data_IF_975203441805
#
_entry.id   IF_975203441805
#
_cell.length_a   1.000
_cell.length_b   1.000
_cell.length_c   1.000
_cell.angle_alpha   90.00
_cell.angle_beta   90.00
_cell.angle_gamma   90.00
#
_symmetry.space_group_name_H-M   'P 1'
#
loop_
_entity.id
_entity.type
_entity.pdbx_description
1 polymer ?
#
# COMPACT_ATOMS: atom_id res chain seq x y z
N UNK A 1 -14.21 -10.97 5.09
CA UNK A 1 -12.65 -10.50 4.23
C UNK A 1 -11.46 -10.08 5.09
N UNK A 2 -10.42 -10.31 4.20
CA UNK A 2 -9.47 -10.42 5.01
C UNK A 2 -8.67 -8.63 5.48
N UNK A 3 -7.89 -8.42 6.04
CA UNK A 3 -7.23 -6.82 5.95
C UNK A 3 -7.23 -6.44 4.88
N UNK A 4 -5.90 -7.36 4.36
CA UNK A 4 -5.66 -7.39 2.81
C UNK A 4 -6.51 -6.87 2.02
N UNK A 5 -7.62 -7.94 2.20
CA UNK A 5 -8.79 -7.82 0.34
C UNK A 5 -9.95 -6.20 1.03
N UNK A 6 -9.80 -5.99 2.02
CA UNK A 6 -10.24 -4.87 2.40
C UNK A 6 -9.81 -3.74 2.36
N UNK A 7 -8.05 -3.62 2.24
CA UNK A 7 -7.15 -2.86 2.14
C UNK A 7 -7.11 -2.57 0.74
N UNK A 8 -6.84 -3.68 -0.49
CA UNK A 8 -7.42 -3.49 -1.33
C UNK A 8 -8.36 -3.07 -2.49
N UNK A 9 -9.51 -3.41 -1.47
CA UNK A 9 -10.96 -2.96 -2.24
C UNK A 9 -10.95 -1.77 -1.98
N UNK A 10 -10.21 -0.84 -0.94
CA UNK A 10 -10.33 0.69 -0.68
C UNK A 10 -9.66 1.10 -2.24
N UNK A 11 -8.74 0.46 -2.20
CA UNK A 11 -7.47 1.21 -3.32
C UNK A 11 -8.08 1.16 -4.46
N UNK A 12 -8.65 0.16 -4.70
CA UNK A 12 -9.60 -0.49 -6.06
C UNK A 12 -10.57 0.92 -6.17
N UNK A 13 -11.97 1.05 -5.84
CA UNK A 13 -12.46 2.23 -5.58
C UNK A 13 -12.20 3.71 -5.85
N UNK A 14 -10.76 3.92 -5.02
CA UNK A 14 -10.21 4.82 -5.05
C UNK A 14 -9.67 4.75 -6.27
N UNK A 15 -9.06 4.21 -7.15
CA UNK A 15 -8.60 4.06 -8.59
C UNK A 15 -9.37 4.33 -9.55
N UNK A 16 -10.69 3.50 -9.65
CA UNK A 16 -11.49 3.24 -10.17
C UNK A 16 -12.53 5.32 -10.12
N UNK A 17 -12.70 5.71 -8.88
CA UNK A 17 -13.14 6.83 -9.06
C UNK A 17 -11.68 7.78 -9.38
N UNK A 18 -10.93 7.51 -9.62
CA UNK A 18 -9.82 8.82 -10.64
C UNK A 18 -9.96 8.35 -11.83
N UNK A 19 -10.44 7.10 -12.67
CA UNK A 19 -10.34 7.03 -13.96
C UNK A 19 -11.33 7.12 -14.52
N UNK A 20 -12.99 7.25 -13.42
CA UNK A 20 -14.21 7.50 -14.11
C UNK A 20 -14.15 9.76 -14.10
N UNK A 21 -12.99 10.23 -13.23
CA UNK A 21 -12.80 12.04 -13.13
C UNK A 21 -12.02 11.71 -14.67
N UNK A 22 -11.28 11.13 -15.00
CA UNK A 22 -10.39 11.53 -15.77
C UNK A 22 -10.99 10.87 -17.24
N UNK A 23 -12.15 10.51 -17.28
CA UNK A 23 -12.87 10.79 -18.32
C UNK A 23 -13.88 11.49 -18.15
N UNK A 24 -14.54 12.11 -17.37
CA UNK A 24 -15.19 12.99 -17.72
C UNK A 24 -14.63 14.56 -17.66
N UNK A 25 -13.46 14.75 -17.30
CA UNK A 25 -12.90 16.25 -17.11
C UNK A 25 -11.31 16.19 -18.14
N UNK A 26 -11.33 14.85 -18.42
CA UNK A 26 -9.68 14.84 -19.29
C UNK A 26 -9.02 14.43 -18.39
N UNK A 27 -7.76 15.02 -19.10
CA UNK A 27 -6.43 14.69 -18.50
C UNK A 27 -6.36 15.50 -17.50
N UNK A 28 -5.91 14.59 -15.86
CA UNK A 28 -5.88 15.71 -14.75
C UNK A 28 -4.31 15.96 -15.06
N UNK A 29 -3.88 16.87 -14.14
CA UNK A 29 -2.60 17.06 -14.01
C UNK A 29 -2.50 16.50 -12.99
N UNK A 30 -0.96 15.92 -11.85
CA UNK A 30 -1.02 15.32 -10.95
C UNK A 30 -1.77 15.95 -9.66
N UNK A 31 -1.44 17.56 -9.63
CA UNK A 31 -2.41 18.43 -8.88
C UNK A 31 -3.68 17.94 -8.37
N UNK A 32 -4.38 18.03 -9.47
CA UNK A 32 -5.92 17.77 -9.89
C UNK A 32 -5.94 16.63 -9.60
N UNK A 33 -5.38 15.01 -9.95
CA UNK A 33 -5.27 13.73 -9.16
C UNK A 33 -5.19 13.79 -7.58
N UNK A 34 -4.63 14.38 -7.35
CA UNK A 34 -4.43 14.65 -5.95
C UNK A 34 -5.01 15.14 -4.97
N UNK A 35 -5.77 16.28 -5.32
CA UNK A 35 -6.86 17.26 -4.90
C UNK A 35 -8.02 16.35 -5.15
N UNK A 36 -8.18 15.49 -5.83
CA UNK A 36 -9.29 14.58 -6.05
C UNK A 36 -9.53 13.59 -5.21
N UNK A 37 -8.29 12.63 -5.26
CA UNK A 37 -8.25 11.96 -4.34
C UNK A 37 -8.33 12.44 -2.80
N UNK A 38 -7.40 13.10 -2.35
CA UNK A 38 -7.96 14.04 -0.79
C UNK A 38 -9.22 14.57 -0.81
N UNK A 39 -9.95 14.82 -1.96
CA UNK A 39 -11.77 15.38 -1.05
C UNK A 39 -12.63 13.48 -1.56
N UNK A 40 -12.12 12.93 -2.31
CA UNK A 40 -12.56 11.48 -2.04
C UNK A 40 -12.89 10.86 -0.73
N UNK A 41 -11.03 10.53 -0.09
CA UNK A 41 -10.69 9.95 0.81
C UNK A 41 -11.58 10.44 1.96
N UNK A 42 -11.57 11.59 1.89
CA UNK A 42 -12.48 12.54 3.26
C UNK A 42 -13.83 12.41 2.87
N UNK A 43 -15.23 12.60 1.83
CA UNK A 43 -15.91 12.11 1.32
C UNK A 43 -16.10 10.87 2.03
N UNK A 44 -15.21 9.62 1.35
CA UNK A 44 -15.46 7.87 1.90
C UNK A 44 -15.57 7.89 3.94
N UNK A 45 -14.29 8.63 3.98
CA UNK A 45 -14.14 8.96 5.66
C UNK A 45 -15.74 9.21 6.59
N UNK A 46 -16.47 10.51 6.22
CA UNK A 46 -17.20 11.21 6.69
C UNK A 46 -18.45 10.39 6.25
N UNK A 47 -18.63 9.77 5.15
CA UNK A 47 -19.84 8.44 5.16
C UNK A 47 -19.40 7.14 5.19
N UNK A 48 -18.47 7.25 6.04
CA UNK A 48 -18.39 5.56 6.74
C UNK A 48 -18.06 4.52 6.09
N UNK A 49 -17.96 4.91 4.39
CA UNK A 49 -18.16 4.15 3.44
C UNK A 49 -17.41 2.42 3.33
N UNK A 50 -16.52 2.36 4.10
CA UNK A 50 -15.41 1.64 4.18
C UNK A 50 -15.69 0.61 5.77
N UNK A 51 -15.47 -0.48 5.70
CA UNK A 51 -14.80 -1.06 7.52
C UNK A 51 -14.11 -0.04 8.18
N UNK A 52 -14.26 -0.32 9.49
CA UNK A 52 -13.16 0.45 10.73
C UNK A 52 -12.34 0.15 10.70
N UNK A 53 -11.77 -1.05 9.97
CA UNK A 53 -10.48 -1.75 9.79
C UNK A 53 -9.02 -0.81 9.07
N UNK A 54 -10.11 0.05 8.35
CA UNK A 54 -9.48 0.67 7.33
C UNK A 54 -9.54 2.49 7.57
N UNK A 55 -10.24 2.78 8.32
CA UNK A 55 -10.45 3.97 8.94
C UNK A 55 -9.00 5.08 9.37
N UNK A 56 -8.37 3.91 9.71
CA UNK A 56 -7.21 4.45 10.18
C UNK A 56 -5.89 4.97 8.89
N UNK A 57 -5.90 3.96 8.18
CA UNK A 57 -5.30 3.76 6.22
C UNK A 57 -5.97 5.21 5.76
N UNK A 58 -7.18 4.92 5.71
CA UNK A 58 -7.79 6.50 4.74
C UNK A 58 -7.38 7.90 5.79
N UNK A 59 -7.38 7.81 7.26
CA UNK A 59 -6.88 9.16 7.74
C UNK A 59 -5.45 9.45 7.34
N UNK A 60 -5.24 8.04 7.42
CA UNK A 60 -3.47 8.15 6.93
C UNK A 60 -2.97 9.02 5.70
N UNK A 61 -3.81 8.08 4.61
CA UNK A 61 -2.94 9.13 3.11
C UNK A 61 -4.13 10.21 3.25
N UNK A 62 -4.87 10.58 3.50
CA UNK A 62 -5.59 12.01 3.58
C UNK A 62 -5.05 12.56 4.45
N UNK A 63 -3.98 12.43 5.69
CA UNK A 63 -2.96 13.39 6.14
C UNK A 63 -1.69 13.83 5.09
N UNK A 64 -1.29 12.89 4.46
CA UNK A 64 -0.25 12.62 3.75
C UNK A 64 -0.82 13.64 2.21
N UNK A 65 -1.41 13.84 1.64
CA UNK A 65 -2.43 14.21 0.62
C UNK A 65 -2.43 15.93 0.99
N UNK A 66 -2.99 16.54 2.14
CA UNK A 66 -3.12 17.69 3.10
C UNK A 66 -1.71 17.79 3.17
N UNK A 67 -0.72 17.33 3.38
CA UNK A 67 0.71 17.90 4.50
C UNK A 67 1.70 17.70 2.92
N UNK A 68 1.60 16.97 1.81
CA UNK A 68 2.47 16.95 0.90
C UNK A 68 2.55 17.27 -0.53
N UNK A 69 0.43 17.68 -0.27
CA UNK A 69 -0.15 18.03 -1.84
C UNK A 69 0.68 16.91 -3.23
N UNK A 70 0.95 17.62 -4.25
CA UNK A 70 1.09 16.81 -5.45
C UNK A 70 2.92 15.68 -5.01
N UNK A 71 2.96 15.91 -3.80
CA UNK A 71 4.48 15.16 -3.98
C UNK A 71 3.92 13.94 -2.97
N UNK A 72 2.71 13.84 -2.52
CA UNK A 72 2.08 12.65 -1.97
C UNK A 72 2.27 11.34 -2.87
N UNK A 73 1.73 12.04 -3.46
CA UNK A 73 2.18 10.81 -4.79
C UNK A 73 0.82 9.58 -4.71
N UNK A 74 -0.32 10.14 -4.29
CA UNK A 74 -1.23 9.42 -3.75
C UNK A 74 -1.72 8.07 -4.93
N UNK A 75 -1.76 9.01 -6.13
CA UNK A 75 -2.06 7.93 -7.42
C UNK A 75 -1.19 6.43 -7.12
N UNK A 76 0.05 6.86 -6.75
CA UNK A 76 1.18 5.76 -7.37
C UNK A 76 0.97 5.26 -5.53
N UNK A 77 0.34 5.46 -4.63
CA UNK A 77 0.76 4.84 -3.43
C UNK A 77 -0.80 3.76 -4.01
N UNK A 78 -1.92 4.41 -3.96
CA UNK A 78 -2.88 3.34 -4.38
C UNK A 78 -3.03 2.46 -5.48
N UNK A 79 -2.09 2.55 -6.24
CA UNK A 79 -1.80 1.85 -7.26
C UNK A 79 -0.68 0.45 -6.79
N UNK A 80 0.36 0.52 -5.86
CA UNK A 80 1.16 0.00 -5.63
C UNK A 80 0.22 -1.06 -4.54
N UNK A 81 -0.74 -0.33 -3.22
CA UNK A 81 -1.48 -0.59 -1.91
C UNK A 81 -2.43 -2.17 -3.14
N UNK A 82 -3.33 -1.31 -4.50
CA UNK A 82 -3.56 -2.27 -4.79
C UNK A 82 -3.68 -3.58 -5.26
N UNK A 83 -2.29 -3.36 -5.93
CA UNK A 83 -1.21 -4.38 -7.13
C UNK A 83 -1.05 -5.64 -5.38
N UNK A 84 -0.44 -5.43 -4.42
CA UNK A 84 -0.06 -5.79 -3.02
C UNK A 84 -1.08 -6.69 -2.80
N UNK A 85 -2.61 -5.58 -2.63
CA UNK A 85 -3.66 -6.73 -2.42
C UNK A 85 -4.40 -7.58 -3.02
N UNK A 86 -4.45 -7.65 -4.89
CA UNK A 86 -5.10 -8.07 -5.98
C UNK A 86 -3.98 -8.96 -7.04
N UNK A 87 -2.77 -8.86 -6.41
CA UNK A 87 -1.93 -9.58 -8.00
C UNK A 87 -1.69 -11.03 -7.79
N UNK A 88 -1.81 -11.22 -8.85
CA UNK A 88 -1.30 -12.67 -8.90
C UNK A 88 0.31 -12.56 -8.76
N UNK A 89 0.87 -13.25 -7.56
CA UNK A 89 2.19 -13.20 -7.36
C UNK A 89 3.30 -12.85 -8.60
N UNK A 90 2.98 -13.27 -9.62
CA UNK A 90 3.44 -13.48 -10.99
C UNK A 90 3.54 -12.18 -11.89
N UNK A 91 2.60 -11.23 -11.49
CA UNK A 91 2.67 -9.91 -12.19
C UNK A 91 3.03 -8.97 -11.35
N UNK A 92 4.07 -9.01 -10.05
CA UNK A 92 4.23 -8.32 -9.16
C UNK A 92 5.51 -7.97 -9.10
N UNK A 93 6.66 -7.07 -9.33
CA UNK A 93 7.92 -6.27 -9.00
C UNK A 93 8.55 -7.62 -8.37
N UNK A 94 9.64 -7.53 -8.34
CA UNK A 94 10.59 -8.55 -7.59
C UNK A 94 10.47 -8.64 -6.29
N UNK A 95 10.90 -7.40 -5.88
CA UNK A 95 10.78 -7.20 -4.37
C UNK A 95 9.96 -7.10 -3.59
N UNK A 96 8.13 -6.95 -3.98
CA UNK A 96 7.47 -7.41 -3.91
C UNK A 96 7.21 -9.15 -3.67
N UNK A 97 7.47 -9.65 -4.40
CA UNK A 97 7.36 -10.92 -4.74
C UNK A 97 8.68 -11.85 -3.55
N UNK A 98 9.52 -10.84 -3.49
CA UNK A 98 10.58 -11.54 -2.09
C UNK A 98 10.20 -10.87 -0.97
N UNK A 99 9.45 -10.15 -0.64
CA UNK A 99 8.72 -9.55 0.62
C UNK A 99 7.67 -10.38 0.94
N UNK A 100 7.00 -10.59 0.21
CA UNK A 100 5.46 -11.61 0.30
C UNK A 100 6.36 -13.19 0.59
N UNK A 101 7.24 -13.75 -0.26
CA UNK A 101 7.77 -14.87 0.00
C UNK A 101 8.98 -14.82 1.56
N UNK A 102 9.40 -13.57 2.11
CA UNK A 102 10.24 -13.52 3.53
C UNK A 102 8.95 -13.58 4.37
N UNK A 103 7.63 -13.01 4.23
CA UNK A 103 6.70 -12.47 4.86
C UNK A 103 5.82 -14.52 5.38
N UNK A 104 5.37 -14.47 4.29
CA UNK A 104 5.17 -16.02 4.42
C UNK A 104 5.99 -17.15 4.82
N UNK A 105 7.10 -17.48 4.26
CA UNK A 105 8.03 -18.08 5.04
C UNK A 105 8.46 -17.83 6.82
N UNK A 106 8.36 -16.52 6.91
CA UNK A 106 7.86 -16.28 8.33
C UNK A 106 6.69 -16.80 9.06
N UNK A 107 5.52 -16.60 8.67
CA UNK A 107 4.19 -17.16 9.01
C UNK A 107 4.25 -18.82 8.98
N UNK A 108 4.96 -19.01 8.58
CA UNK A 108 5.75 -20.81 8.56
C UNK A 108 6.33 -21.41 9.42
N UNK A 109 7.09 -20.03 10.29
CA UNK A 109 7.87 -20.47 11.53
C UNK A 109 9.46 -19.78 11.20
N UNK A 110 9.47 -19.55 10.00
CA UNK A 110 10.81 -19.39 9.65
C UNK A 110 11.63 -17.83 9.86
N UNK A 111 12.48 -17.83 11.16
CA UNK A 111 13.03 -16.53 11.05
C UNK A 111 13.97 -16.58 10.33
N UNK A 112 14.14 -14.71 9.14
CA UNK A 112 14.73 -14.07 9.18
C UNK A 112 15.22 -12.56 9.30
N UNK A 113 16.57 -12.13 8.93
CA UNK A 113 17.09 -10.90 9.49
C UNK A 113 17.73 -10.27 8.88
N UNK A 114 17.67 -9.51 8.50
CA UNK A 114 19.26 -8.46 8.33
C UNK A 114 20.49 -8.36 8.92
N UNK A 115 21.10 -9.08 8.44
CA UNK A 115 22.79 -9.28 9.33
C UNK A 115 23.55 -8.20 8.71
N UNK A 116 24.59 -7.94 9.62
CA UNK A 116 25.64 -7.12 8.69
C UNK A 116 26.60 -8.07 8.48
N UNK A 117 27.94 -7.84 8.26
CA UNK A 117 28.82 -9.02 7.64
C UNK A 117 29.33 -9.36 8.76
N UNK A 118 29.55 -8.60 10.25
CA UNK A 118 30.11 -9.31 11.48
C UNK A 118 28.99 -10.43 12.03
N UNK A 119 27.78 -9.70 11.93
CA UNK A 119 26.78 -11.22 12.59
C UNK A 119 26.32 -12.37 10.96
N UNK A 120 26.89 -12.09 10.16
CA UNK A 120 26.90 -13.10 9.35
C UNK A 120 27.70 -13.91 9.45
N UNK A 121 29.17 -13.49 9.78
CA UNK A 121 30.09 -14.30 9.71
C UNK A 121 31.33 -13.73 10.81
N UNK A 122 32.07 -15.13 11.05
CA UNK A 122 33.32 -14.86 12.41
C UNK A 122 32.55 -15.27 13.63
N UNK A 123 33.23 -14.54 14.78
CA UNK A 123 33.45 -14.79 16.23
C UNK A 123 31.94 -14.46 16.47
N UNK A 124 31.56 -13.41 15.78
CA UNK A 124 29.93 -12.94 16.19
C UNK A 124 28.69 -13.18 15.32
N UNK A 125 29.21 -14.35 14.57
CA UNK A 125 28.17 -14.88 14.09
C UNK A 125 26.80 -15.71 14.41
N UNK A 126 25.44 -14.79 14.04
CA UNK A 126 24.35 -15.94 14.92
C UNK A 126 23.98 -16.68 14.25
N UNK A 127 23.58 -17.22 14.82
CA UNK A 127 22.29 -18.71 14.53
C UNK A 127 21.21 -18.06 14.42
N UNK A 128 20.42 -18.28 13.40
CA UNK A 128 18.97 -18.16 13.41
C UNK A 128 18.62 -19.33 13.21
N UNK A 129 17.45 -19.91 13.54
CA UNK A 129 16.67 -21.33 14.02
C UNK A 129 17.14 -22.25 14.06
N UNK A 130 17.36 -22.23 15.55
CA UNK A 130 18.57 -23.18 16.22
C UNK A 130 17.61 -24.90 15.93
#
# INVERSE_FOLDING_TARGET
MTLTEKTGHLAWCALVALALARQEQGELSPAQENLFLTRWLAAALKQRRFSRDVAQDIGWLLNQGRLLGVRAKLADKLGYVWRSCSGELTEQNDMFRLTYALETAKDMGWNYRVMSDREWAGRYALVLNP
#
